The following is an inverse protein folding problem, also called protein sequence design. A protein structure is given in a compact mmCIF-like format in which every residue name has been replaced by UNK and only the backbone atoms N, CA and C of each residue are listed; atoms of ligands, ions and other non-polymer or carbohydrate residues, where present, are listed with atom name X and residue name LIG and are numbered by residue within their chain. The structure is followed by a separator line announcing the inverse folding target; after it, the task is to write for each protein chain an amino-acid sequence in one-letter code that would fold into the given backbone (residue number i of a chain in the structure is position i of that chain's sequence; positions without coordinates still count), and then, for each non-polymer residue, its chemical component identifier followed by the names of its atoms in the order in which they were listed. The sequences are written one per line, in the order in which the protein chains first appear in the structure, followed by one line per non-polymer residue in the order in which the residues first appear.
data_IF_018658229276
#
_entry.id   IF_018658229276
#
_cell.length_a   1.000
_cell.length_b   1.000
_cell.length_c   1.000
_cell.angle_alpha   90.00
_cell.angle_beta   90.00
_cell.angle_gamma   90.00
#
_symmetry.space_group_name_H-M   'P 1'
#
loop_
_entity.id
_entity.type
_entity.pdbx_description
1 polymer ?
#
# COMPACT_ATOMS: atom_id res chain seq x y z
N UNK A 1 -48.43 -23.94 61.89
CA UNK A 1 -47.37 -24.29 60.57
C UNK A 1 -46.02 -23.29 61.23
N UNK A 2 -44.81 -24.19 61.31
CA UNK A 2 -44.02 -24.12 62.29
C UNK A 2 -42.98 -23.18 61.48
N UNK A 3 -41.91 -22.83 62.52
CA UNK A 3 -40.89 -21.92 61.69
C UNK A 3 -39.92 -22.23 60.96
N UNK A 4 -39.60 -23.39 60.76
CA UNK A 4 -38.70 -24.20 59.75
C UNK A 4 -39.51 -23.78 58.39
N UNK A 5 -40.64 -23.98 57.93
CA UNK A 5 -41.30 -23.95 56.66
C UNK A 5 -41.23 -22.50 56.13
N UNK A 6 -41.38 -21.01 57.13
CA UNK A 6 -41.48 -19.77 57.33
C UNK A 6 -39.44 -19.59 56.29
N UNK A 7 -38.97 -20.06 57.35
CA UNK A 7 -37.11 -19.79 57.52
C UNK A 7 -37.05 -20.53 55.86
N UNK A 8 -37.40 -21.69 55.10
CA UNK A 8 -36.89 -22.45 54.20
C UNK A 8 -37.54 -21.98 53.05
N UNK A 9 -38.77 -21.40 53.06
CA UNK A 9 -39.61 -19.94 52.10
C UNK A 9 -38.85 -19.12 52.05
N UNK A 10 -38.13 -18.32 53.03
CA UNK A 10 -37.51 -17.13 53.08
C UNK A 10 -36.29 -17.48 52.42
N UNK A 11 -35.18 -18.31 52.57
CA UNK A 11 -34.45 -18.94 52.09
C UNK A 11 -34.14 -19.28 50.57
N UNK A 12 -35.15 -19.64 50.42
CA UNK A 12 -35.33 -19.66 48.87
C UNK A 12 -36.04 -18.81 48.02
N UNK A 13 -36.44 -18.18 48.90
CA UNK A 13 -37.08 -16.46 48.23
C UNK A 13 -35.49 -16.09 47.81
N UNK A 14 -34.79 -15.92 48.77
CA UNK A 14 -33.43 -15.16 49.16
C UNK A 14 -32.44 -15.21 47.58
N UNK A 15 -32.60 -16.85 47.26
CA UNK A 15 -31.69 -17.71 46.84
C UNK A 15 -32.06 -17.16 45.14
N UNK A 16 -33.33 -17.37 45.25
CA UNK A 16 -33.96 -16.91 43.82
C UNK A 16 -33.77 -15.06 43.68
N UNK A 17 -34.17 -14.64 44.41
CA UNK A 17 -34.02 -13.14 44.43
C UNK A 17 -31.99 -12.85 44.10
N UNK A 18 -31.54 -13.41 44.45
CA UNK A 18 -29.66 -13.57 44.11
C UNK A 18 -29.58 -14.06 42.73
N UNK A 19 -30.31 -14.84 42.39
CA UNK A 19 -30.17 -15.74 41.03
C UNK A 19 -30.67 -14.62 40.06
N UNK A 20 -31.76 -14.02 40.45
CA UNK A 20 -32.22 -12.94 39.16
C UNK A 20 -31.47 -11.89 38.83
N UNK A 21 -30.91 -11.12 40.63
CA UNK A 21 -29.62 -10.56 40.25
C UNK A 21 -28.47 -10.75 39.35
N UNK A 22 -28.01 -11.90 39.57
CA UNK A 22 -26.57 -12.08 39.01
C UNK A 22 -26.94 -12.39 37.21
N UNK A 23 -28.41 -12.75 36.84
CA UNK A 23 -28.59 -12.90 35.35
C UNK A 23 -29.04 -11.55 34.86
N UNK A 24 -29.66 -11.00 35.71
CA UNK A 24 -29.51 -9.59 35.19
C UNK A 24 -28.58 -8.84 34.89
N UNK A 25 -27.22 -8.79 35.83
CA UNK A 25 -25.93 -8.56 35.77
C UNK A 25 -25.51 -8.53 34.44
N UNK A 26 -25.33 -10.01 34.23
CA UNK A 26 -24.72 -11.20 33.15
C UNK A 26 -25.59 -10.38 32.14
N UNK A 27 -26.41 -10.32 31.82
CA UNK A 27 -27.37 -9.73 30.29
C UNK A 27 -26.84 -8.54 29.97
N UNK A 28 -26.64 -7.77 31.58
CA UNK A 28 -26.49 -6.03 30.36
C UNK A 28 -24.82 -6.53 30.51
N UNK A 29 -23.94 -7.40 30.40
CA UNK A 29 -22.82 -7.37 30.47
C UNK A 29 -21.90 -7.58 29.16
N UNK A 30 -23.46 -8.17 28.09
CA UNK A 30 -23.47 -9.29 26.95
C UNK A 30 -23.76 -8.89 25.97
N UNK A 31 -24.53 -7.42 25.63
CA UNK A 31 -24.93 -6.82 24.57
C UNK A 31 -23.81 -5.48 24.33
N UNK A 32 -23.06 -5.47 24.47
CA UNK A 32 -22.09 -4.64 23.26
C UNK A 32 -22.47 -4.94 22.00
N UNK A 33 -23.68 -5.00 21.51
CA UNK A 33 -23.69 -4.64 20.47
C UNK A 33 -22.66 -4.05 19.42
N UNK A 34 -21.29 -4.61 19.38
CA UNK A 34 -20.78 -4.16 18.18
C UNK A 34 -21.23 -3.90 16.92
N UNK A 35 -21.86 -2.22 16.51
CA UNK A 35 -22.13 -1.97 15.86
C UNK A 35 -20.99 -1.45 14.93
N UNK A 36 -20.50 -2.74 14.36
CA UNK A 36 -19.90 -2.58 13.08
C UNK A 36 -20.30 -1.16 12.67
N UNK A 37 -19.74 -0.09 11.87
CA UNK A 37 -20.77 0.86 11.20
C UNK A 37 -20.67 0.52 10.07
N UNK A 38 -21.76 -0.33 9.21
CA UNK A 38 -21.79 -0.50 8.12
C UNK A 38 -21.85 0.92 6.88
N UNK A 39 -21.04 0.69 6.20
CA UNK A 39 -20.29 1.91 5.86
C UNK A 39 -20.98 1.33 4.07
N UNK A 40 -21.35 2.63 3.74
CA UNK A 40 -21.83 2.84 2.07
C UNK A 40 -20.90 2.76 0.77
N UNK A 41 -20.58 2.11 -0.03
CA UNK A 41 -20.07 1.73 -1.23
C UNK A 41 -19.92 3.62 -1.63
N UNK A 42 -19.09 4.24 -1.97
CA UNK A 42 -19.32 5.02 -2.72
C UNK A 42 -19.33 6.42 -1.98
N UNK A 43 -19.80 6.36 -0.91
CA UNK A 43 -19.61 7.77 0.14
C UNK A 43 -17.96 7.47 1.02
N UNK A 44 -17.67 8.38 0.63
CA UNK A 44 -16.20 8.59 0.65
C UNK A 44 -16.66 9.95 1.45
N UNK A 45 -16.76 10.40 2.12
CA UNK A 45 -16.57 11.75 2.87
C UNK A 45 -17.63 11.38 4.24
N UNK A 46 -18.60 10.39 4.17
CA UNK A 46 -19.35 9.18 5.30
C UNK A 46 -20.62 10.73 5.79
N UNK A 47 -21.28 10.99 4.85
CA UNK A 47 -22.22 11.66 4.60
C UNK A 47 -23.79 10.61 4.77
N UNK A 48 -23.35 9.85 4.52
CA UNK A 48 -24.90 8.78 4.31
C UNK A 48 -24.94 8.88 3.04
N UNK A 49 -24.34 9.52 1.78
CA UNK A 49 -25.45 9.78 0.76
C UNK A 49 -23.99 9.67 -0.27
N UNK A 50 -24.03 8.98 -1.73
CA UNK A 50 -23.37 9.23 -2.37
C UNK A 50 -23.51 10.13 -3.67
N UNK A 51 -23.12 11.27 -3.95
CA UNK A 51 -23.03 12.13 -4.18
C UNK A 51 -21.82 12.68 -5.04
N UNK A 52 -21.79 14.25 -5.69
CA UNK A 52 -20.99 14.95 -6.56
C UNK A 52 -19.33 15.24 -5.76
N UNK A 53 -19.74 15.19 -4.24
CA UNK A 53 -18.52 15.62 -3.34
C UNK A 53 -17.80 13.70 -3.12
N UNK A 54 -18.32 13.58 -3.03
CA UNK A 54 -17.68 11.76 -3.15
C UNK A 54 -16.54 11.64 -4.83
N UNK A 55 -17.36 12.29 -5.71
CA UNK A 55 -16.50 12.29 -6.92
C UNK A 55 -15.47 13.20 -6.93
N UNK A 56 -15.84 14.08 -6.11
CA UNK A 56 -14.57 15.41 -5.93
C UNK A 56 -13.75 15.09 -5.28
N UNK A 57 -14.03 13.99 -3.91
CA UNK A 57 -12.67 13.26 -3.54
C UNK A 57 -12.43 12.82 -4.35
N UNK A 58 -12.72 11.36 -4.21
CA UNK A 58 -12.14 10.22 -5.20
C UNK A 58 -10.93 10.95 -6.55
N UNK A 59 -11.60 12.17 -7.25
CA UNK A 59 -10.55 12.80 -8.21
C UNK A 59 -9.57 13.56 -7.12
N UNK A 60 -9.60 14.11 -6.40
CA UNK A 60 -8.65 14.61 -5.46
C UNK A 60 -7.85 14.07 -5.02
N UNK A 61 -8.25 12.80 -4.69
CA UNK A 61 -7.64 11.55 -4.34
C UNK A 61 -6.43 10.86 -5.55
N UNK A 62 -6.94 10.66 -6.32
CA UNK A 62 -6.50 10.14 -7.99
C UNK A 62 -5.51 11.11 -8.19
N UNK A 63 -5.67 12.19 -7.97
CA UNK A 63 -4.79 13.22 -8.81
C UNK A 63 -4.00 13.62 -7.71
N UNK A 64 -3.76 13.17 -6.80
CA UNK A 64 -2.82 13.48 -5.36
C UNK A 64 -3.00 14.69 -4.70
N UNK A 65 -4.27 15.79 -4.64
CA UNK A 65 -4.78 16.78 -4.10
C UNK A 65 -4.83 17.00 -3.13
N UNK A 66 -5.15 15.24 -2.83
CA UNK A 66 -5.48 15.30 -1.25
C UNK A 66 -4.97 13.30 -1.48
N UNK A 67 -4.27 12.89 -0.14
CA UNK A 67 -4.01 11.62 -0.19
C UNK A 67 -4.38 10.79 0.79
N UNK A 68 -5.42 11.34 1.66
CA UNK A 68 -6.24 10.27 2.72
C UNK A 68 -7.95 10.88 2.11
N UNK A 69 -8.50 9.71 3.27
CA UNK A 69 -9.93 10.72 3.81
C UNK A 69 -10.14 10.89 4.94
N UNK A 70 -10.97 12.01 5.35
CA UNK A 70 -10.94 12.33 6.84
C UNK A 70 -12.15 11.01 7.21
N UNK A 71 -12.99 10.21 6.93
CA UNK A 71 -13.57 9.27 6.48
C UNK A 71 -12.89 8.24 7.06
N UNK A 72 -12.71 7.63 8.27
CA UNK A 72 -12.32 6.55 8.24
C UNK A 72 -12.50 5.22 7.56
N UNK A 73 -13.70 4.78 6.96
CA UNK A 73 -14.50 4.13 5.75
C UNK A 73 -13.97 4.53 4.27
N UNK A 74 -13.36 5.98 4.20
CA UNK A 74 -13.43 6.62 3.08
C UNK A 74 -12.71 5.92 1.90
N UNK A 75 -11.33 5.45 2.27
CA UNK A 75 -10.99 4.45 1.07
C UNK A 75 -11.40 3.04 0.32
N UNK A 76 -12.13 2.72 1.77
CA UNK A 76 -13.04 1.19 1.66
C UNK A 76 -14.08 1.34 0.68
N UNK A 77 -14.89 2.80 0.79
CA UNK A 77 -16.17 3.25 0.33
C UNK A 77 -15.27 3.53 -1.28
N UNK A 78 -14.45 4.09 -1.22
CA UNK A 78 -13.91 4.67 -2.58
C UNK A 78 -13.45 3.74 -3.41
N UNK A 79 -13.20 2.23 -3.30
CA UNK A 79 -12.91 1.04 -3.74
C UNK A 79 -14.23 0.50 -3.97
N UNK A 80 -14.92 0.63 -5.62
CA UNK A 80 -16.63 0.64 -5.87
C UNK A 80 -16.32 -0.97 -6.40
N UNK A 81 -15.33 -0.97 -7.44
CA UNK A 81 -15.28 -2.30 -7.34
C UNK A 81 -14.96 -3.78 -7.03
N UNK A 82 -13.85 -3.33 -5.82
CA UNK A 82 -13.89 -4.13 -4.81
C UNK A 82 -12.85 -5.30 -5.60
N UNK A 83 -12.19 -4.16 -6.00
CA UNK A 83 -10.21 -4.71 -6.88
C UNK A 83 -9.09 -4.28 -5.55
N UNK A 84 -9.38 -3.46 -4.58
CA UNK A 84 -8.51 -3.47 -4.07
C UNK A 84 -7.84 -1.93 -4.17
N UNK A 85 -7.74 -1.01 -5.47
CA UNK A 85 -7.28 0.05 -5.63
C UNK A 85 -7.99 1.43 -5.76
N UNK A 86 -8.04 2.23 -5.22
CA UNK A 86 -8.51 3.50 -5.55
C UNK A 86 -7.92 4.35 -6.30
N UNK A 87 -8.37 3.97 -7.92
CA UNK A 87 -8.25 4.51 -9.46
C UNK A 87 -9.44 4.92 -10.22
N UNK A 88 -8.98 5.54 -11.63
CA UNK A 88 -9.65 6.43 -12.78
C UNK A 88 -11.17 5.20 -12.72
N UNK A 89 -10.83 3.97 -12.67
CA UNK A 89 -11.91 3.19 -12.42
C UNK A 89 -13.36 2.82 -11.80
N UNK A 90 -12.60 3.53 -10.93
CA UNK A 90 -13.89 3.76 -9.37
C UNK A 90 -14.43 5.26 -9.60
N UNK A 91 -13.55 6.32 -9.78
CA UNK A 91 -14.10 7.37 -10.34
C UNK A 91 -15.04 7.15 -11.25
N UNK A 92 -14.82 6.50 -12.31
CA UNK A 92 -15.85 6.41 -13.67
C UNK A 92 -16.73 6.15 -13.02
N UNK A 93 -17.11 4.51 -12.29
CA UNK A 93 -18.44 4.00 -11.52
C UNK A 93 -18.67 5.27 -11.04
N UNK A 94 -18.39 5.57 -9.78
CA UNK A 94 -19.37 6.39 -8.70
C UNK A 94 -20.00 7.92 -10.04
N UNK A 95 -19.27 7.99 -11.23
CA UNK A 95 -19.80 9.11 -11.99
C UNK A 95 -21.05 8.22 -12.77
N UNK A 96 -20.62 6.87 -13.02
CA UNK A 96 -21.97 6.60 -13.45
C UNK A 96 -23.47 5.98 -12.93
N UNK A 97 -22.73 6.11 -11.13
CA UNK A 97 -23.92 6.11 -10.51
C UNK A 97 -24.58 7.20 -10.79
N UNK A 98 -24.11 8.38 -10.33
CA UNK A 98 -24.27 9.51 -10.56
C UNK A 98 -25.36 9.61 -11.46
N UNK A 99 -25.45 9.57 -12.37
CA UNK A 99 -25.73 9.95 -14.10
C UNK A 99 -26.96 8.88 -14.11
N UNK A 100 -27.49 7.86 -12.92
CA UNK A 100 -28.14 6.81 -13.19
C UNK A 100 -28.02 5.62 -14.04
N UNK A 101 -26.65 5.20 -14.27
CA UNK A 101 -26.44 4.48 -15.68
C UNK A 101 -26.24 3.02 -14.70
N UNK A 102 -25.81 3.09 -13.54
CA UNK A 102 -26.15 1.77 -12.82
C UNK A 102 -26.58 2.13 -11.43
N UNK A 103 -27.19 1.62 -11.38
CA UNK A 103 -28.09 1.62 -9.40
C UNK A 103 -27.18 1.01 -8.35
N UNK A 104 -26.37 0.08 -8.69
CA UNK A 104 -25.68 -0.34 -7.47
C UNK A 104 -24.48 -0.62 -7.96
N UNK A 105 -23.23 -0.65 -7.14
CA UNK A 105 -21.79 -1.25 -7.82
C UNK A 105 -20.78 -2.19 -7.44
N UNK A 106 -20.58 -2.78 -8.91
CA UNK A 106 -19.68 -4.05 -8.72
C UNK A 106 -19.46 -4.30 -7.81
N UNK A 107 -19.28 -3.80 -6.64
CA UNK A 107 -19.13 -4.41 -5.51
C UNK A 107 -19.69 -5.24 -4.67
N UNK A 108 -20.91 -4.47 -4.61
CA UNK A 108 -21.94 -4.75 -3.65
C UNK A 108 -22.80 -6.30 -4.62
N UNK A 109 -22.41 -6.36 -5.96
CA UNK A 109 -23.17 -7.38 -6.54
C UNK A 109 -22.51 -9.06 -6.79
N UNK A 110 -21.05 -8.93 -5.94
CA UNK A 110 -20.51 -9.82 -6.19
C UNK A 110 -20.76 -11.07 -4.27
N UNK A 111 -21.48 -11.94 -4.49
CA UNK A 111 -21.27 -12.71 -3.74
C UNK A 111 -20.26 -13.34 -3.22
N UNK A 112 -19.58 -14.36 -2.24
CA UNK A 112 -18.27 -14.73 -2.14
C UNK A 112 -18.31 -15.53 -2.77
N UNK A 113 -17.78 -15.53 -3.79
CA UNK A 113 -17.16 -16.77 -4.61
C UNK A 113 -15.71 -16.62 -5.19
N UNK A 114 -15.34 -17.46 -4.85
CA UNK A 114 -14.16 -17.45 -5.38
C UNK A 114 -13.36 -16.97 -6.85
N UNK A 115 -12.45 -15.80 -6.88
CA UNK A 115 -12.08 -15.15 -7.88
C UNK A 115 -11.69 -15.43 -9.05
N UNK A 116 -12.14 -15.17 -10.19
CA UNK A 116 -12.62 -15.67 -11.68
C UNK A 116 -11.21 -15.03 -12.31
N UNK A 117 -10.32 -16.17 -12.98
CA UNK A 117 -8.87 -16.00 -13.73
C UNK A 117 -9.22 -15.11 -14.57
N UNK A 118 -8.19 -14.33 -14.36
CA UNK A 118 -7.72 -13.39 -15.48
C UNK A 118 -7.62 -13.99 -17.23
N UNK A 119 -7.82 -13.89 -18.02
CA UNK A 119 -7.11 -14.42 -18.97
C UNK A 119 -5.60 -14.02 -19.69
N UNK A 120 -4.71 -15.54 -19.38
CA UNK A 120 -3.47 -15.83 -19.58
C UNK A 120 -2.58 -14.49 -21.02
N UNK A 121 -1.61 -14.08 -20.81
CA UNK A 121 -0.38 -13.93 -20.87
C UNK A 121 -0.01 -15.20 -20.67
N UNK A 122 1.17 -15.92 -21.42
CA UNK A 122 1.78 -17.34 -20.46
C UNK A 122 2.67 -17.12 -19.46
N UNK A 123 2.20 -17.29 -17.99
CA UNK A 123 3.57 -17.32 -17.50
C UNK A 123 3.60 -18.61 -16.80
N UNK A 124 5.27 -18.65 -17.38
CA UNK A 124 6.40 -19.81 -16.79
C UNK A 124 7.04 -19.05 -15.96
N UNK A 125 6.56 -19.19 -14.44
CA UNK A 125 7.52 -19.25 -13.07
C UNK A 125 7.37 -18.13 -12.10
N UNK A 126 6.55 -18.56 -11.10
CA UNK A 126 6.39 -17.69 -9.73
C UNK A 126 6.79 -19.24 -8.89
N UNK A 127 7.42 -18.95 -7.56
CA UNK A 127 7.76 -16.85 -7.15
C UNK A 127 9.26 -17.03 -6.80
N UNK A 128 9.38 -15.77 -7.51
CA UNK A 128 10.74 -14.83 -6.90
C UNK A 128 10.19 -14.17 -5.30
N UNK A 129 10.70 -14.58 -4.49
CA UNK A 129 10.15 -14.05 -2.92
C UNK A 129 11.80 -13.26 -2.55
N UNK A 130 11.33 -11.74 -2.91
CA UNK A 130 12.48 -11.01 -2.04
C UNK A 130 12.46 -10.70 -0.78
N UNK A 131 13.66 -10.47 -0.11
CA UNK A 131 13.51 -10.47 1.37
C UNK A 131 13.99 -8.99 1.81
N UNK A 132 13.37 -7.95 1.14
CA UNK A 132 13.84 -6.71 1.23
C UNK A 132 12.99 -6.25 2.47
N UNK A 133 13.02 -6.20 3.87
CA UNK A 133 12.70 -5.51 4.91
C UNK A 133 12.89 -3.89 5.32
N UNK A 134 12.21 -3.34 5.94
CA UNK A 134 12.71 -1.82 6.74
C UNK A 134 12.17 -2.12 7.78
N UNK A 135 13.13 -1.12 8.36
CA UNK A 135 12.33 -0.16 9.58
C UNK A 135 12.62 1.16 9.79
N UNK A 136 11.29 1.65 9.74
CA UNK A 136 11.07 3.39 9.87
C UNK A 136 11.63 3.96 11.18
N UNK A 137 12.96 4.61 11.17
CA UNK A 137 13.27 5.06 12.58
C UNK A 137 12.05 6.73 12.95
N UNK A 138 11.44 6.18 13.89
CA UNK A 138 10.66 7.01 14.90
C UNK A 138 11.17 8.11 16.28
N UNK A 139 10.78 9.12 16.23
CA UNK A 139 10.97 9.43 17.66
C UNK A 139 9.89 9.18 18.72
N UNK A 140 9.95 8.97 20.06
CA UNK A 140 9.13 8.77 20.75
C UNK A 140 7.77 10.03 20.83
N UNK A 141 8.42 10.86 21.13
CA UNK A 141 7.03 11.78 20.75
C UNK A 141 7.27 12.68 20.06
N UNK A 142 6.60 12.52 18.65
CA UNK A 142 6.73 13.46 17.36
C UNK A 142 5.35 14.04 17.15
N UNK A 143 6.09 15.29 16.56
CA UNK A 143 5.49 16.35 15.89
C UNK A 143 4.21 16.09 14.96
N UNK A 144 3.35 17.02 14.76
CA UNK A 144 2.36 16.62 13.47
C UNK A 144 2.74 16.33 12.62
N UNK A 145 3.59 16.75 11.78
CA UNK A 145 4.32 17.23 10.63
C UNK A 145 5.44 15.83 10.12
N UNK A 146 5.82 15.10 11.70
CA UNK A 146 6.58 14.03 11.93
C UNK A 146 5.64 12.70 12.17
N UNK A 147 4.39 12.71 12.46
CA UNK A 147 3.36 12.06 12.15
C UNK A 147 2.66 11.53 11.20
N UNK A 148 2.93 12.91 10.42
CA UNK A 148 2.22 12.98 9.02
C UNK A 148 3.25 12.49 7.76
N UNK A 149 4.42 13.03 7.97
CA UNK A 149 5.54 12.07 7.15
C UNK A 149 6.08 10.28 7.49
N UNK A 150 5.73 10.47 8.79
CA UNK A 150 5.97 8.85 8.97
C UNK A 150 4.82 8.02 8.15
N UNK A 151 3.32 8.32 8.26
CA UNK A 151 2.55 7.73 7.89
C UNK A 151 2.76 7.24 6.32
N UNK A 152 3.02 8.58 5.52
CA UNK A 152 3.49 8.45 4.15
C UNK A 152 4.40 7.70 3.74
N UNK A 153 5.74 7.82 4.47
CA UNK A 153 6.94 6.86 4.34
C UNK A 153 6.63 5.61 4.46
N UNK A 154 5.69 5.71 5.62
CA UNK A 154 5.29 3.74 6.06
C UNK A 154 4.48 3.14 4.64
N UNK A 155 3.45 4.16 4.32
CA UNK A 155 2.46 3.89 2.78
C UNK A 155 3.67 3.28 1.70
N UNK A 156 4.47 3.97 1.36
CA UNK A 156 5.65 4.32 0.06
C UNK A 156 6.09 3.09 0.27
N UNK A 157 7.00 2.90 1.45
CA UNK A 157 7.99 1.66 1.85
C UNK A 157 6.93 0.57 1.74
N UNK A 158 5.70 0.09 2.17
CA UNK A 158 5.07 -0.67 2.32
C UNK A 158 4.84 -1.48 0.94
N UNK A 159 4.46 -0.58 0.02
CA UNK A 159 4.00 -1.17 -1.30
C UNK A 159 5.13 -1.04 -1.97
N UNK A 160 6.32 -0.54 -2.14
CA UNK A 160 7.50 -0.55 -2.80
C UNK A 160 8.25 -1.44 -2.61
N UNK A 161 8.41 -2.06 -0.77
CA UNK A 161 8.84 -3.46 -0.42
C UNK A 161 8.26 -4.93 -1.07
N UNK A 162 6.62 -4.83 -1.24
CA UNK A 162 5.79 -5.34 -1.88
C UNK A 162 5.97 -5.68 -3.27
N UNK A 163 6.52 -4.85 -4.00
CA UNK A 163 6.92 -4.80 -5.53
C UNK A 163 8.23 -5.79 -5.64
N UNK A 164 9.44 -5.33 -4.71
CA UNK A 164 10.68 -5.93 -4.70
C UNK A 164 10.40 -7.81 -4.30
N UNK A 165 9.49 -7.46 -3.39
CA UNK A 165 9.74 -8.99 -2.94
C UNK A 165 9.11 -9.54 -3.85
N UNK A 166 7.79 -9.21 -4.27
CA UNK A 166 7.29 -10.44 -5.55
C UNK A 166 7.79 -10.55 -6.66
N UNK A 167 8.98 -8.98 -7.03
CA UNK A 167 9.34 -9.43 -8.42
C UNK A 167 10.75 -9.50 -8.18
N UNK A 168 11.40 -9.61 -7.30
CA UNK A 168 12.79 -10.10 -7.42
C UNK A 168 12.97 -10.86 -6.27
N UNK A 169 15.06 -11.50 -6.15
CA UNK A 169 15.17 -12.21 -4.85
C UNK A 169 16.09 -11.17 -4.38
N UNK A 170 15.95 -10.13 -4.45
CA UNK A 170 16.96 -9.44 -3.46
C UNK A 170 16.31 -9.86 -2.00
N UNK A 171 17.70 -9.92 -1.42
CA UNK A 171 17.54 -9.55 0.06
C UNK A 171 18.23 -8.12 0.47
N UNK A 172 17.44 -7.76 1.45
CA UNK A 172 17.86 -6.11 2.51
C UNK A 172 17.27 -5.97 3.26
N UNK A 173 18.21 -5.29 4.43
CA UNK A 173 17.21 -4.82 5.76
C UNK A 173 17.64 -3.51 5.52
N UNK A 174 16.96 -2.65 5.77
CA UNK A 174 16.82 -1.14 5.49
C UNK A 174 16.11 -0.38 6.60
N UNK A 175 16.87 0.45 6.45
CA UNK A 175 16.80 2.00 7.76
C UNK A 175 16.08 3.25 7.07
N UNK A 176 15.18 3.24 6.86
CA UNK A 176 14.39 4.72 6.70
C UNK A 176 14.14 5.53 7.72
N UNK A 177 14.33 7.14 7.28
CA UNK A 177 14.35 8.34 8.54
C UNK A 177 13.70 9.14 7.42
N UNK A 178 12.80 9.90 8.12
CA UNK A 178 12.26 11.01 7.70
C UNK A 178 13.66 12.30 8.06
N UNK A 179 14.12 13.30 7.53
CA UNK A 179 14.81 14.53 7.21
C UNK A 179 15.05 15.11 6.78
N UNK A 180 13.83 16.11 7.21
CA UNK A 180 13.59 17.53 6.94
C UNK A 180 14.71 17.67 5.80
N UNK A 181 15.85 17.90 5.99
CA UNK A 181 17.01 18.64 5.63
C UNK A 181 17.37 18.29 4.56
N UNK A 182 16.76 16.93 4.34
CA UNK A 182 17.12 16.39 2.49
C UNK A 182 15.93 16.66 1.73
N UNK A 183 16.42 17.61 0.85
CA UNK A 183 15.40 17.86 -0.03
C UNK A 183 14.63 17.38 -1.11
N UNK A 184 14.64 15.75 -1.48
CA UNK A 184 13.84 15.23 -1.69
C UNK A 184 13.72 13.51 -1.15
N UNK A 185 14.39 12.89 -1.66
CA UNK A 185 14.73 11.28 -0.82
C UNK A 185 16.59 10.77 -1.37
N UNK A 186 17.41 10.47 -0.12
CA UNK A 186 18.09 9.25 -0.83
C UNK A 186 18.59 8.06 -0.13
N UNK A 187 18.98 7.14 -1.33
CA UNK A 187 19.51 5.76 -0.49
C UNK A 187 20.68 5.97 -0.64
N UNK A 188 21.66 5.25 0.56
CA UNK A 188 22.94 4.95 0.41
C UNK A 188 23.42 2.95 0.51
N UNK A 189 24.40 2.73 -0.34
CA UNK A 189 24.26 1.24 -0.04
C UNK A 189 24.13 0.40 1.19
N UNK A 190 25.02 0.98 2.18
CA UNK A 190 24.56 0.75 3.47
C UNK A 190 23.10 0.07 4.23
N UNK A 191 22.03 0.56 3.31
CA UNK A 191 20.57 0.16 3.43
C UNK A 191 19.74 1.12 3.92
N UNK A 192 20.47 2.30 4.16
CA UNK A 192 19.75 4.22 4.80
C UNK A 192 19.03 4.20 3.67
N UNK A 193 17.71 4.69 3.87
CA UNK A 193 16.85 5.45 2.69
C UNK A 193 16.53 6.72 3.85
N UNK A 194 16.45 8.23 3.41
CA UNK A 194 16.30 9.42 4.27
C UNK A 194 15.17 10.09 3.27
N UNK A 195 13.99 10.05 3.64
CA UNK A 195 12.58 10.87 3.07
C UNK A 195 12.90 12.75 3.71
N UNK A 196 13.24 13.80 2.75
CA UNK A 196 12.96 14.79 3.15
C UNK A 196 11.85 15.83 3.85
N UNK A 197 11.86 16.93 3.73
CA UNK A 197 10.11 17.61 4.07
C UNK A 197 9.25 17.56 3.04
N UNK A 198 9.57 17.22 1.81
CA UNK A 198 8.43 17.40 0.58
C UNK A 198 7.81 16.47 0.41
N UNK A 199 6.70 15.93 1.32
CA UNK A 199 5.48 15.24 0.76
C UNK A 199 5.68 14.91 -0.75
N UNK A 200 5.72 15.56 -1.54
CA UNK A 200 5.49 14.79 -2.96
C UNK A 200 6.70 13.71 -3.34
N UNK A 201 7.84 13.57 -2.67
CA UNK A 201 8.88 12.51 -2.47
C UNK A 201 8.04 11.11 -2.00
N UNK A 202 7.36 11.21 -0.62
CA UNK A 202 7.10 10.23 0.18
C UNK A 202 5.46 9.42 -0.61
N UNK A 203 6.45 8.83 -1.44
CA UNK A 203 5.37 8.14 -2.54
C UNK A 203 6.27 6.93 -2.86
N UNK A 204 5.31 5.52 -3.18
CA UNK A 204 6.63 4.08 -3.28
C UNK A 204 7.19 4.48 -4.55
N UNK A 205 6.93 5.14 -5.90
CA UNK A 205 7.82 5.45 -7.11
C UNK A 205 9.16 5.85 -6.47
N UNK A 206 9.38 6.65 -5.51
CA UNK A 206 10.24 7.57 -4.89
C UNK A 206 11.32 6.18 -4.26
N UNK A 207 9.91 5.53 -3.55
CA UNK A 207 10.66 4.48 -2.47
C UNK A 207 11.33 3.06 -3.54
N UNK A 208 10.87 3.10 -4.39
CA UNK A 208 11.15 1.88 -4.99
C UNK A 208 12.71 2.56 -5.63
N UNK A 209 12.69 3.42 -6.02
CA UNK A 209 14.52 4.16 -6.65
C UNK A 209 15.22 4.06 -5.70
N UNK A 210 14.81 4.91 -4.49
CA UNK A 210 15.72 4.56 -3.36
C UNK A 210 16.38 3.08 -3.27
N UNK A 211 15.55 2.35 -3.02
CA UNK A 211 15.92 1.15 -2.95
C UNK A 211 16.60 0.64 -3.68
N UNK A 212 16.75 1.08 -5.43
CA UNK A 212 17.55 0.40 -6.01
C UNK A 212 18.90 0.96 -5.57
N UNK A 213 19.25 2.35 -5.21
CA UNK A 213 20.66 3.06 -4.91
C UNK A 213 21.01 1.49 -3.56
N UNK A 214 20.11 1.20 -2.62
CA UNK A 214 20.81 0.90 -1.52
C UNK A 214 21.18 -0.47 -2.36
N UNK A 215 20.79 -0.94 -2.92
CA UNK A 215 21.33 -2.53 -3.87
C UNK A 215 22.11 -2.47 -4.76
N UNK A 216 22.64 -1.15 -5.10
CA UNK A 216 24.19 -0.65 -5.93
C UNK A 216 24.13 0.16 -6.86
N UNK A 217 22.68 0.55 -7.65
CA UNK A 217 22.38 1.66 -8.50
C UNK A 217 23.05 2.85 -8.06
N UNK A 218 24.06 3.45 -8.58
CA UNK A 218 24.60 4.83 -8.43
C UNK A 218 25.42 4.92 -7.31
N UNK A 219 25.53 4.07 -6.90
CA UNK A 219 25.96 3.89 -5.52
C UNK A 219 27.45 3.17 -5.30
N UNK A 220 27.14 1.94 -5.59
CA UNK A 220 28.28 0.95 -6.10
C UNK A 220 29.38 1.11 -6.54
N UNK A 221 30.94 0.50 -6.41
CA UNK A 221 31.81 0.59 -7.53
C UNK A 221 31.42 -0.37 -8.96
N UNK A 222 30.90 -1.66 -8.55
CA UNK A 222 30.55 -2.02 -9.88
C UNK A 222 29.48 -1.58 -10.93
N UNK A 223 28.81 -1.03 -9.86
CA UNK A 223 27.40 0.55 -10.52
C UNK A 223 28.70 0.97 -12.04
N UNK A 224 29.51 1.86 -11.47
CA UNK A 224 30.65 2.90 -12.33
C UNK A 224 31.32 1.67 -13.13
N UNK A 225 31.35 0.63 -13.13
CA UNK A 225 32.46 0.08 -14.07
C UNK A 225 31.65 -0.63 -15.39
N UNK A 226 30.48 -0.64 -14.93
CA UNK A 226 29.05 -1.18 -15.72
C UNK A 226 28.26 0.29 -16.55
N UNK A 227 28.69 1.16 -16.33
CA UNK A 227 28.19 2.65 -16.96
C UNK A 227 29.32 3.08 -17.94
N UNK A 228 29.32 2.68 -18.90
CA UNK A 228 30.43 2.63 -19.98
C UNK A 228 30.08 4.03 -21.12
N UNK A 229 30.38 5.24 -21.22
CA UNK A 229 30.08 6.18 -22.06
C UNK A 229 28.62 6.08 -22.38
N UNK A 230 27.91 6.25 -20.43
CA UNK A 230 26.80 6.70 -20.41
C UNK A 230 25.76 5.31 -20.64
N UNK A 231 25.93 4.37 -21.46
CA UNK A 231 25.91 3.15 -21.65
C UNK A 231 25.99 2.18 -20.68
N UNK A 232 24.66 1.37 -19.71
CA UNK A 232 24.74 0.82 -18.98
C UNK A 232 25.42 -0.80 -19.56
N UNK A 233 26.47 -1.78 -19.48
CA UNK A 233 26.98 -2.78 -20.34
C UNK A 233 26.86 -4.20 -19.44
N UNK A 234 26.14 -4.41 -18.56
CA UNK A 234 25.64 -5.55 -18.11
C UNK A 234 24.62 -6.65 -18.41
N UNK A 235 24.89 -7.88 -18.97
CA UNK A 235 24.26 -8.23 -20.13
C UNK A 235 22.99 -9.12 -19.31
N UNK A 236 22.94 -9.59 -17.91
CA UNK A 236 21.34 -9.90 -17.35
C UNK A 236 20.66 -8.67 -17.73
N UNK A 237 21.07 -7.67 -17.47
CA UNK A 237 19.60 -5.89 -17.09
C UNK A 237 19.67 -6.18 -18.72
N UNK A 238 20.83 -5.70 -19.65
CA UNK A 238 20.57 -5.30 -20.89
C UNK A 238 19.15 -6.66 -21.73
N UNK A 239 19.63 -7.89 -21.36
CA UNK A 239 18.72 -8.88 -21.51
C UNK A 239 17.35 -8.99 -21.38
N UNK A 240 17.15 -8.27 -19.74
CA UNK A 240 15.79 -7.89 -19.48
C UNK A 240 15.04 -6.79 -19.77
N UNK A 241 15.64 -5.92 -20.08
CA UNK A 241 15.45 -4.63 -20.53
C UNK A 241 14.67 -4.93 -22.48
N UNK A 242 15.47 -5.77 -23.14
CA UNK A 242 15.11 -6.24 -24.46
C UNK A 242 13.82 -6.97 -24.31
N UNK A 243 13.71 -8.10 -23.20
CA UNK A 243 12.74 -8.45 -23.28
C UNK A 243 11.09 -8.42 -22.81
N UNK A 244 11.57 -7.25 -21.97
CA UNK A 244 10.34 -6.14 -21.52
C UNK A 244 10.11 -4.93 -22.36
N UNK A 245 10.42 -4.82 -23.76
CA UNK A 245 10.87 -4.09 -24.37
C UNK A 245 10.13 -4.40 -25.60
N UNK A 246 10.29 -5.63 -25.65
CA UNK A 246 10.11 -6.18 -27.22
C UNK A 246 11.16 -5.80 -28.21
N UNK A 247 11.98 -4.98 -27.88
CA UNK A 247 12.94 -4.87 -28.71
C UNK A 247 14.65 -5.49 -28.70
N UNK A 248 15.12 -5.92 -29.56
CA UNK A 248 16.33 -6.64 -29.39
C UNK A 248 17.31 -5.70 -29.22
N UNK A 249 17.21 -4.36 -30.23
CA UNK A 249 18.22 -2.92 -30.26
C UNK A 249 18.43 -2.36 -28.74
N UNK A 250 17.04 -2.74 -27.84
CA UNK A 250 17.22 -1.44 -26.64
C UNK A 250 18.52 -1.35 -25.98
N UNK A 251 18.70 0.01 -25.29
CA UNK A 251 19.76 0.56 -24.59
C UNK A 251 19.76 1.05 -23.21
N UNK A 252 19.74 -0.21 -22.26
CA UNK A 252 19.85 1.01 -21.44
C UNK A 252 20.68 1.69 -20.79
N UNK A 253 20.38 2.81 -20.59
CA UNK A 253 21.64 4.19 -20.37
C UNK A 253 21.41 4.31 -19.08
N UNK A 254 22.36 4.74 -18.45
CA UNK A 254 22.58 5.69 -17.33
C UNK A 254 24.12 6.73 -17.33
N UNK A 255 23.82 7.24 -15.70
CA UNK A 255 24.99 8.15 -16.19
C UNK A 255 25.55 7.67 -14.24
N UNK A 256 26.18 8.83 -13.42
CA UNK A 256 26.87 8.58 -12.08
C UNK A 256 25.73 8.05 -11.43
N UNK A 257 24.64 8.21 -11.52
CA UNK A 257 23.46 7.93 -10.25
C UNK A 257 22.41 7.13 -10.89
N UNK A 258 21.92 7.06 -11.85
CA UNK A 258 20.59 7.19 -12.37
C UNK A 258 20.72 5.84 -13.55
N UNK A 259 19.65 4.96 -13.93
CA UNK A 259 19.34 4.66 -15.21
C UNK A 259 18.21 5.01 -15.75
N UNK A 260 18.15 4.78 -17.46
CA UNK A 260 16.82 5.07 -17.52
C UNK A 260 16.67 3.64 -19.14
N UNK A 261 15.78 3.28 -19.81
CA UNK A 261 13.99 3.47 -19.24
C UNK A 261 13.55 3.16 -18.13
N UNK A 262 13.28 2.91 -17.39
CA UNK A 262 12.28 2.16 -15.76
C UNK A 262 13.13 2.59 -15.08
N UNK A 263 13.77 3.52 -14.82
CA UNK A 263 14.95 3.80 -13.39
C UNK A 263 13.77 4.53 -12.51
N UNK A 264 12.84 4.87 -12.55
CA UNK A 264 11.68 5.65 -12.12
C UNK A 264 11.99 7.17 -11.40
N UNK A 265 13.18 7.54 -11.56
CA UNK A 265 13.57 8.54 -11.56
C UNK A 265 12.89 9.68 -11.59
N UNK A 266 11.95 9.85 -11.75
CA UNK A 266 10.84 10.80 -11.60
C UNK A 266 8.97 10.19 -11.51
N UNK A 267 8.34 10.52 -11.59
CA UNK A 267 7.13 9.90 -10.67
C UNK A 267 6.00 10.12 -12.68
N UNK A 268 6.38 11.19 -13.21
CA UNK A 268 6.23 11.11 -14.49
C UNK A 268 6.94 10.30 -15.44
N UNK A 269 7.62 9.21 -15.08
CA UNK A 269 8.17 8.74 -15.67
C UNK A 269 7.10 7.16 -16.05
N UNK A 270 6.48 7.23 -15.01
CA UNK A 270 5.71 5.92 -14.83
C UNK A 270 4.24 5.93 -15.47
N UNK A 271 3.79 5.09 -15.90
CA UNK A 271 2.37 5.35 -17.60
C UNK A 271 1.83 4.02 -16.68
N UNK A 272 2.27 2.97 -16.39
CA UNK A 272 1.17 1.95 -15.52
C UNK A 272 2.20 1.19 -15.08
N UNK A 273 1.39 0.07 -14.57
CA UNK A 273 2.03 -1.12 -13.13
C UNK A 273 3.36 -1.13 -13.80
N UNK A 274 3.19 -1.77 -14.74
CA UNK A 274 4.56 -2.89 -15.84
C UNK A 274 5.37 -1.98 -15.75
N UNK A 275 5.69 -0.41 -15.30
CA UNK A 275 6.74 0.13 -15.54
C UNK A 275 7.30 -0.22 -14.24
N UNK A 276 6.44 -0.07 -13.03
CA UNK A 276 7.28 -1.13 -11.38
C UNK A 276 7.54 -2.38 -11.59
N UNK A 277 6.74 -2.86 -12.03
CA UNK A 277 7.46 -4.43 -12.24
C UNK A 277 8.91 -4.97 -12.87
N UNK A 278 8.72 -3.75 -14.18
CA UNK A 278 9.83 -4.10 -15.00
C UNK A 278 11.26 -3.06 -14.66
N UNK A 279 11.22 -1.98 -13.42
CA UNK A 279 11.74 -1.59 -12.84
C UNK A 279 12.50 -2.96 -11.88
N UNK A 280 11.26 -3.43 -10.83
CA UNK A 280 12.08 -4.35 -9.99
C UNK A 280 12.87 -5.82 -10.96
N UNK A 281 12.53 -6.14 -12.32
CA UNK A 281 13.07 -6.94 -13.37
C UNK A 281 14.11 -6.82 -13.37
N UNK A 282 14.47 -5.69 -13.74
CA UNK A 282 15.73 -4.54 -14.34
C UNK A 282 16.74 -4.55 -13.25
N UNK A 283 16.59 -4.39 -12.19
CA UNK A 283 16.92 -4.33 -11.04
C UNK A 283 17.46 -5.80 -9.83
N UNK A 284 16.82 -6.27 -9.64
CA UNK A 284 17.22 -7.93 -9.90
C UNK A 284 17.91 -8.30 -10.76
N UNK A 285 18.38 -7.84 -12.11
CA UNK A 285 18.89 -8.44 -13.04
C UNK A 285 20.55 -7.81 -12.97
N UNK A 286 20.36 -6.33 -12.70
CA UNK A 286 21.81 -6.00 -12.27
C UNK A 286 22.26 -5.94 -11.06
N UNK A 287 22.00 -7.05 -10.04
CA UNK A 287 22.02 -7.18 -9.12
C UNK A 287 23.41 -8.72 -9.85
N UNK A 288 22.57 -9.49 -10.51
CA UNK A 288 22.87 -10.79 -11.51
C UNK A 288 24.46 -10.24 -11.96
N UNK A 289 24.50 -9.08 -12.59
CA UNK A 289 25.55 -8.29 -13.08
C UNK A 289 26.47 -8.19 -11.93
N UNK A 290 26.13 -8.25 -10.75
CA UNK A 290 27.21 -8.09 -9.35
C UNK A 290 27.48 -6.70 -8.58
N UNK A 291 26.27 -6.60 -8.95
CA UNK A 291 25.83 -4.99 -8.10
C UNK A 291 26.13 -5.32 -6.61
#
# INVERSE_FOLDING_TARGET
MTESVLNKKRTNKLKLVTVLTIAALCISCFSVFVYASQFTYGDIDGSGNVDSTDLTLIKRYILRTITSFWYEKGAEAADVNGDGAINSTDCSLIKRYLLRKIDKFPVQTQQPTPSPTKPEPTPTATPKKGNITYTLITVSNPTEDQKDAYQRIKNAMDTAVEYYNTYTTITKELRVYYEPSVSTADGNINGSIRFGSNRSYMNHITAMHEIAHTVGVGTSSKWRSLVVNGVYTGSNAIAVLREVTGDSNAVLKGDNTHFWPYGLNYTSEVKSEADLINHCKIVDAMKKDGL
#
